data_IF_943700610668
#
_entry.id   IF_943700610668
#
_cell.length_a   1.000
_cell.length_b   1.000
_cell.length_c   1.000
_cell.angle_alpha   90.00
_cell.angle_beta   90.00
_cell.angle_gamma   90.00
#
_symmetry.space_group_name_H-M   'P 1'
#
loop_
_entity.id
_entity.type
_entity.pdbx_description
1 polymer ?
#
# COMPACT_ATOMS: atom_id res chain seq x y z
N UNK A 1 10.98 41.37 -26.43
CA UNK A 1 11.53 40.62 -25.67
C UNK A 1 10.15 39.61 -25.53
N UNK A 2 9.22 40.39 -25.78
CA UNK A 2 7.21 39.59 -25.53
C UNK A 2 7.24 38.60 -26.71
N UNK A 3 8.02 38.88 -27.93
CA UNK A 3 7.59 38.29 -29.11
C UNK A 3 8.43 36.97 -28.73
N UNK A 4 9.94 36.50 -28.52
CA UNK A 4 10.60 35.80 -27.70
C UNK A 4 9.91 34.42 -26.58
N UNK A 5 9.37 34.68 -25.85
CA UNK A 5 8.85 34.54 -24.78
C UNK A 5 7.67 33.53 -25.38
N UNK A 6 6.98 34.20 -26.34
CA UNK A 6 5.31 33.35 -26.81
C UNK A 6 6.52 32.45 -27.59
N UNK A 7 7.28 32.29 -28.56
CA UNK A 7 7.42 31.57 -29.32
C UNK A 7 8.57 30.27 -28.72
N UNK A 8 8.61 30.57 -27.60
CA UNK A 8 9.69 29.60 -26.47
C UNK A 8 8.37 28.65 -25.69
N UNK A 9 7.39 29.53 -25.32
CA UNK A 9 6.53 28.46 -24.56
C UNK A 9 5.77 27.91 -25.79
N UNK A 10 5.71 28.27 -27.12
CA UNK A 10 5.35 27.54 -28.17
C UNK A 10 5.88 26.59 -28.09
N UNK A 11 7.08 26.47 -28.84
CA UNK A 11 7.91 25.40 -28.63
C UNK A 11 8.17 24.69 -27.70
N UNK A 12 8.33 24.86 -26.52
CA UNK A 12 8.35 24.26 -25.61
C UNK A 12 6.84 23.35 -25.46
N UNK A 13 5.64 24.11 -26.07
CA UNK A 13 4.60 22.72 -25.82
C UNK A 13 4.56 22.27 -27.03
N UNK A 14 4.96 22.50 -28.02
CA UNK A 14 4.78 21.68 -29.33
C UNK A 14 6.18 20.45 -29.08
N UNK A 15 6.70 20.48 -28.35
CA UNK A 15 7.79 19.53 -27.81
C UNK A 15 7.45 18.60 -26.86
N UNK A 16 6.63 19.28 -25.74
CA UNK A 16 5.77 18.62 -24.69
C UNK A 16 4.71 17.69 -25.69
N UNK A 17 4.33 18.26 -26.16
CA UNK A 17 2.81 17.33 -27.04
C UNK A 17 3.40 16.65 -27.76
N UNK A 18 4.40 17.01 -28.57
CA UNK A 18 4.88 15.53 -29.79
C UNK A 18 5.94 14.85 -28.76
N UNK A 19 6.46 14.70 -27.94
CA UNK A 19 6.89 13.80 -26.74
C UNK A 19 5.89 13.06 -25.83
N UNK A 20 4.66 14.01 -25.42
CA UNK A 20 3.80 13.39 -25.10
C UNK A 20 2.85 12.45 -26.16
N UNK A 21 2.90 12.96 -27.35
CA UNK A 21 2.76 11.74 -28.60
C UNK A 21 3.11 11.14 -29.05
N UNK A 22 4.49 10.91 -28.70
CA UNK A 22 5.31 9.50 -28.76
C UNK A 22 5.20 8.86 -27.87
N UNK A 23 5.19 9.18 -26.67
CA UNK A 23 5.09 8.37 -24.97
C UNK A 23 3.31 7.74 -25.29
N UNK A 24 2.49 9.12 -26.05
CA UNK A 24 1.55 8.18 -26.38
C UNK A 24 1.31 7.38 -27.42
N UNK A 25 2.20 6.91 -28.34
CA UNK A 25 1.81 6.46 -29.34
C UNK A 25 3.11 4.97 -28.85
N UNK A 26 3.85 5.00 -28.44
CA UNK A 26 4.77 4.10 -27.56
C UNK A 26 4.14 3.10 -26.75
N UNK A 27 2.95 4.25 -26.13
CA UNK A 27 2.11 3.34 -24.91
C UNK A 27 1.08 2.87 -25.44
N UNK A 28 0.51 3.38 -26.81
CA UNK A 28 -0.62 2.73 -27.35
C UNK A 28 -0.42 1.57 -28.17
N UNK A 29 1.02 0.97 -28.41
CA UNK A 29 1.26 -0.27 -29.12
C UNK A 29 1.78 -1.25 -27.41
N UNK A 30 1.59 -0.49 -26.07
CA UNK A 30 1.60 -1.38 -25.10
C UNK A 30 0.66 -0.96 -23.74
N UNK A 31 -0.62 -1.18 -23.98
CA UNK A 31 -1.70 -0.69 -22.53
C UNK A 31 -1.97 0.92 -22.69
N UNK A 32 -2.51 1.05 -22.87
CA UNK A 32 -3.40 2.66 -22.75
C UNK A 32 -3.86 3.21 -20.97
N UNK A 33 -2.35 2.59 -20.13
CA UNK A 33 -2.47 2.98 -18.95
C UNK A 33 -1.23 3.44 -18.34
N UNK A 34 -1.18 4.49 -17.70
CA UNK A 34 -0.20 4.81 -16.68
C UNK A 34 -0.38 4.94 -15.24
N UNK A 35 0.75 4.25 -14.58
CA UNK A 35 0.24 3.95 -13.51
C UNK A 35 1.03 4.58 -12.16
N UNK A 36 1.07 5.60 -11.39
CA UNK A 36 1.04 6.06 -10.44
C UNK A 36 1.40 5.35 -9.37
N UNK A 37 2.76 4.62 -8.69
CA UNK A 37 3.26 3.99 -7.98
C UNK A 37 3.83 5.67 -7.09
N UNK A 38 3.12 5.74 -5.77
CA UNK A 38 3.54 6.37 -4.69
C UNK A 38 4.30 5.56 -3.37
N UNK A 39 6.01 4.94 -3.48
CA UNK A 39 6.10 4.21 -2.40
C UNK A 39 6.94 6.08 -1.52
N UNK A 40 6.85 5.85 -0.31
CA UNK A 40 7.45 6.72 0.63
C UNK A 40 9.19 6.45 0.64
N UNK A 41 9.81 6.53 -0.21
CA UNK A 41 11.64 6.72 -0.52
C UNK A 41 11.88 6.55 -1.30
N UNK A 42 11.93 7.69 -2.28
CA UNK A 42 12.74 8.31 -3.31
C UNK A 42 12.43 7.21 -4.29
N UNK A 43 12.16 6.45 -4.55
CA UNK A 43 12.10 5.87 -5.33
C UNK A 43 10.99 6.23 -7.27
N UNK A 44 11.26 6.19 -8.34
CA UNK A 44 10.14 6.62 -9.41
C UNK A 44 8.78 6.45 -9.32
N UNK A 45 7.82 7.17 -9.56
CA UNK A 45 6.69 6.89 -9.70
C UNK A 45 6.68 6.48 -11.19
N UNK A 46 4.80 5.94 -11.24
CA UNK A 46 4.39 4.98 -12.35
C UNK A 46 3.02 5.70 -12.49
N UNK A 47 2.33 6.78 -13.36
CA UNK A 47 1.37 7.18 -13.50
C UNK A 47 0.18 6.19 -14.69
N UNK A 48 -0.76 5.50 -14.19
CA UNK A 48 -2.15 5.11 -14.53
C UNK A 48 -3.03 6.35 -15.55
N UNK A 49 -2.98 6.38 -16.57
CA UNK A 49 -4.56 7.55 -16.49
C UNK A 49 -5.28 6.52 -17.74
N UNK A 50 -5.90 6.24 -16.91
CA UNK A 50 -7.23 5.72 -18.50
C UNK A 50 -7.98 6.44 -18.47
N UNK A 51 -8.30 7.23 -19.66
CA UNK A 51 -9.49 8.13 -20.16
C UNK A 51 -10.48 6.90 -19.63
N UNK A 52 -11.77 8.22 -18.85
CA UNK A 52 -12.98 7.26 -18.72
C UNK A 52 -13.66 6.94 -19.98
N UNK A 53 -13.58 5.96 -20.04
CA UNK A 53 -14.17 5.07 -20.42
C UNK A 53 -16.21 5.45 -21.15
N UNK A 54 -16.48 5.37 -22.33
CA UNK A 54 -17.80 6.00 -22.68
C UNK A 54 -18.60 4.79 -21.90
N UNK A 55 -19.86 5.53 -20.73
CA UNK A 55 -20.48 4.64 -20.13
C UNK A 55 -21.50 3.31 -21.00
N UNK A 56 -21.22 2.74 -20.97
CA UNK A 56 -21.57 1.43 -21.65
C UNK A 56 -23.42 1.49 -20.78
N UNK A 57 -24.33 1.55 -21.83
CA UNK A 57 -25.82 1.06 -21.36
C UNK A 57 -25.62 -0.27 -20.48
N UNK A 58 -26.34 -0.53 -19.10
CA UNK A 58 -26.50 -1.61 -18.87
C UNK A 58 -25.27 -2.46 -17.73
N UNK A 59 -24.22 -1.38 -18.23
CA UNK A 59 -22.72 -1.53 -17.62
C UNK A 59 -23.19 -1.73 -15.75
N UNK A 60 -22.55 -2.44 -15.23
CA UNK A 60 -22.72 -2.16 -13.73
C UNK A 60 -22.10 -1.48 -12.95
N UNK A 61 -22.42 -0.36 -12.22
CA UNK A 61 -21.60 0.59 -11.71
C UNK A 61 -20.24 -0.02 -11.17
N UNK A 62 -20.25 -0.84 -10.49
CA UNK A 62 -18.91 -1.54 -9.73
C UNK A 62 -18.10 -1.74 -10.86
N UNK A 63 -18.37 -2.33 -11.77
CA UNK A 63 -17.50 -2.92 -13.18
C UNK A 63 -17.18 -1.62 -14.02
N UNK A 64 -17.90 -0.61 -14.04
CA UNK A 64 -17.63 0.71 -14.41
C UNK A 64 -16.53 1.93 -13.71
N UNK A 65 -16.62 1.65 -12.14
CA UNK A 65 -15.65 2.32 -11.25
C UNK A 65 -14.54 1.37 -11.65
N UNK A 66 -14.05 0.70 -11.42
CA UNK A 66 -13.18 -0.73 -11.83
C UNK A 66 -12.01 -0.03 -13.01
N UNK A 67 -12.99 0.16 -13.72
CA UNK A 67 -12.73 0.36 -15.39
C UNK A 67 -12.19 1.89 -14.90
N UNK A 68 -12.94 2.71 -14.73
CA UNK A 68 -12.39 3.82 -14.52
C UNK A 68 -11.08 4.46 -14.02
N UNK A 69 -10.90 4.13 -12.53
CA UNK A 69 -9.93 3.77 -11.94
C UNK A 69 -9.03 3.08 -12.42
N UNK A 70 -9.12 2.75 -13.61
CA UNK A 70 -7.37 2.58 -14.71
C UNK A 70 -7.18 0.75 -13.38
N UNK A 71 -8.33 0.38 -12.53
CA UNK A 71 -8.51 -1.74 -11.50
C UNK A 71 -8.29 -2.68 -12.59
N UNK A 72 -9.20 -2.57 -14.09
CA UNK A 72 -9.26 -3.53 -14.56
C UNK A 72 -8.26 -4.02 -15.35
N UNK A 73 -7.85 -5.36 -15.07
CA UNK A 73 -6.40 -6.16 -15.55
C UNK A 73 -6.23 -5.66 -17.22
N UNK A 74 -4.83 -6.65 -16.87
CA UNK A 74 -3.79 -6.20 -18.47
C UNK A 74 -4.66 -6.33 -19.68
N UNK A 75 -4.52 -5.99 -20.62
CA UNK A 75 -4.87 -6.00 -22.20
C UNK A 75 -5.65 -7.17 -22.62
N UNK A 76 -6.93 -6.80 -22.55
CA UNK A 76 -7.61 -7.62 -24.12
C UNK A 76 -8.41 -8.62 -22.90
N UNK A 77 -8.53 -8.58 -21.89
CA UNK A 77 -9.49 -9.46 -21.36
C UNK A 77 -10.37 -8.44 -20.43
N UNK A 78 -11.65 -8.43 -21.30
CA UNK A 78 -12.59 -7.55 -20.76
C UNK A 78 -13.13 -8.04 -19.25
N UNK A 79 -12.69 -9.41 -18.94
CA UNK A 79 -13.04 -10.43 -17.84
C UNK A 79 -12.25 -10.21 -16.35
N UNK A 80 -11.75 -9.86 -16.61
CA UNK A 80 -10.50 -9.14 -15.15
C UNK A 80 -11.20 -8.50 -14.34
N UNK A 81 -12.37 -9.67 -12.95
CA UNK A 81 -12.89 -9.68 -12.49
C UNK A 81 -12.12 -9.25 -11.18
N UNK A 82 -10.68 -9.39 -10.84
CA UNK A 82 -10.06 -9.67 -9.82
C UNK A 82 -10.32 -8.54 -8.94
N UNK A 83 -9.89 -7.26 -9.46
CA UNK A 83 -10.36 -5.88 -9.24
C UNK A 83 -11.81 -5.58 -8.05
N UNK A 84 -12.90 -6.15 -9.07
CA UNK A 84 -14.02 -6.34 -7.89
C UNK A 84 -14.12 -7.44 -6.92
N UNK A 85 -13.41 -8.68 -7.39
CA UNK A 85 -14.10 -9.20 -6.34
C UNK A 85 -13.13 -8.78 -5.39
N UNK A 86 -11.79 -8.37 -5.25
CA UNK A 86 -11.27 -7.92 -4.19
C UNK A 86 -11.61 -6.79 -3.36
N UNK A 87 -12.14 -5.98 -4.06
CA UNK A 87 -12.89 -4.54 -3.59
C UNK A 87 -14.35 -5.10 -2.91
N UNK A 88 -14.63 -5.90 -3.61
CA UNK A 88 -16.35 -6.92 -2.46
C UNK A 88 -15.44 -7.71 -1.38
N UNK A 89 -14.41 -8.15 -1.43
CA UNK A 89 -13.36 -9.10 -0.14
C UNK A 89 -13.08 -7.97 0.98
N UNK A 90 -12.99 -7.07 0.36
CA UNK A 90 -11.92 -6.13 1.06
C UNK A 90 -13.10 -4.89 1.90
N UNK A 91 -14.32 -4.95 1.02
CA UNK A 91 -15.71 -3.68 1.91
C UNK A 91 -16.45 -5.29 2.78
N UNK A 92 -16.27 -6.63 2.27
CA UNK A 92 -17.28 -7.29 3.09
C UNK A 92 -16.75 -8.00 4.43
N UNK A 93 -15.43 -7.58 4.84
CA UNK A 93 -14.43 -8.17 5.72
C UNK A 93 -14.92 -7.50 7.20
N UNK A 94 -14.57 -6.04 7.07
CA UNK A 94 -14.71 -4.72 8.03
C UNK A 94 -13.56 -4.95 8.95
N UNK A 95 -12.49 -5.83 8.77
CA UNK A 95 -11.23 -6.32 8.98
C UNK A 95 -9.90 -6.34 8.07
N UNK A 96 -8.81 -6.06 8.63
CA UNK A 96 -7.85 -6.27 7.55
C UNK A 96 -7.42 -7.64 7.13
N UNK A 97 -7.09 -7.92 5.96
CA UNK A 97 -6.75 -9.03 5.14
C UNK A 97 -5.71 -9.30 4.62
N UNK A 98 -5.06 -10.24 4.79
CA UNK A 98 -3.43 -10.70 4.63
C UNK A 98 -4.13 -10.68 2.83
N UNK A 99 -2.48 -10.36 2.55
CA UNK A 99 -2.50 -10.60 0.56
C UNK A 99 -2.96 -11.87 0.36
N UNK A 100 -2.02 -13.54 1.20
CA UNK A 100 -2.06 -14.27 0.72
C UNK A 100 -4.02 -14.95 1.11
N UNK A 101 -5.08 -14.90 1.91
CA UNK A 101 -5.70 -14.90 2.42
C UNK A 101 -6.76 -14.47 1.08
N UNK A 102 -6.57 -13.31 0.88
CA UNK A 102 -6.81 -12.29 -0.40
C UNK A 102 -7.33 -13.54 -1.88
N UNK A 103 -5.94 -14.19 -1.91
CA UNK A 103 -5.08 -14.78 -3.08
C UNK A 103 -6.41 -16.11 -2.67
N UNK A 104 -6.59 -16.54 -1.68
CA UNK A 104 -6.71 -18.24 -1.15
C UNK A 104 -8.38 -17.16 -1.83
N UNK A 105 -8.90 -16.71 -1.12
CA UNK A 105 -10.50 -16.23 -1.71
C UNK A 105 -11.01 -15.82 -3.45
N UNK A 106 -9.39 -15.32 -3.87
CA UNK A 106 -10.16 -14.99 -5.43
C UNK A 106 -9.73 -15.98 -6.12
N UNK A 107 -8.73 -17.30 -5.89
CA UNK A 107 -8.19 -18.29 -6.39
C UNK A 107 -7.11 -17.60 -7.35
N UNK A 108 -6.77 -16.59 -6.98
CA UNK A 108 -5.57 -16.12 -8.08
C UNK A 108 -4.31 -16.36 -7.30
N UNK A 109 -3.28 -16.10 -8.21
CA UNK A 109 -1.61 -15.64 -7.88
C UNK A 109 -1.01 -14.51 -6.82
N UNK A 110 -0.37 -15.05 -5.91
CA UNK A 110 -0.22 -13.96 -4.92
C UNK A 110 0.38 -12.41 -5.44
N UNK A 111 1.04 -12.89 -6.86
CA UNK A 111 1.68 -11.75 -7.46
C UNK A 111 0.66 -11.19 -7.92
N UNK A 112 -0.73 -11.39 -8.65
CA UNK A 112 -1.84 -10.72 -9.47
C UNK A 112 -2.43 -10.17 -8.30
N UNK A 113 -2.65 -10.63 -7.37
CA UNK A 113 -3.80 -10.21 -6.37
C UNK A 113 -2.85 -9.09 -5.57
N UNK A 114 -1.52 -8.88 -5.43
CA UNK A 114 -0.44 -8.06 -5.14
C UNK A 114 -0.57 -6.56 -5.87
N UNK A 115 -0.55 -7.35 -7.22
CA UNK A 115 -0.29 -5.77 -8.57
C UNK A 115 -1.85 -5.01 -8.22
N UNK A 116 -3.04 -5.61 -7.85
CA UNK A 116 -4.14 -5.45 -8.62
C UNK A 116 -4.46 -4.47 -6.65
N UNK A 117 -3.79 -5.14 -5.89
CA UNK A 117 -4.05 -4.28 -4.55
C UNK A 117 -2.97 -2.81 -4.54
N UNK A 118 -1.93 -3.34 -4.83
CA UNK A 118 -1.22 -1.76 -5.10
C UNK A 118 -1.36 -0.51 -5.89
N UNK A 119 -2.59 -1.28 -6.77
CA UNK A 119 -3.44 -0.33 -7.61
C UNK A 119 -4.17 0.48 -6.90
N UNK A 120 -4.71 -0.61 -6.40
CA UNK A 120 -6.35 0.47 -5.67
C UNK A 120 -5.74 1.50 -4.39
N UNK A 121 -4.39 0.65 -3.44
CA UNK A 121 -3.79 1.64 -2.34
C UNK A 121 -3.37 2.89 -3.89
N UNK A 122 -2.67 2.84 -4.62
CA UNK A 122 -2.33 3.88 -5.66
C UNK A 122 -3.60 5.08 -5.60
N UNK A 123 -4.56 4.47 -5.92
CA UNK A 123 -6.30 4.94 -6.13
C UNK A 123 -6.67 5.57 -5.07
N UNK A 124 -5.95 4.95 -4.23
CA UNK A 124 -6.61 5.48 -2.58
C UNK A 124 -7.72 4.68 -1.96
N UNK A 125 -8.50 3.61 -2.44
CA UNK A 125 -9.42 3.16 -2.33
C UNK A 125 -8.78 2.05 -1.35
N UNK A 126 -7.74 1.67 -1.50
CA UNK A 126 -7.59 0.14 -0.02
C UNK A 126 -6.24 1.02 0.81
N UNK A 127 -5.73 0.76 2.13
CA UNK A 127 -5.09 1.17 2.72
C UNK A 127 -4.07 -0.10 3.37
N UNK A 128 -2.66 -0.02 3.37
CA UNK A 128 -2.15 -1.19 4.19
C UNK A 128 -2.24 -0.60 5.79
N UNK A 129 -2.40 -1.64 6.61
CA UNK A 129 -2.57 -1.20 7.59
C UNK A 129 -2.04 -2.58 8.98
N UNK A 130 -1.11 -2.43 9.87
CA UNK A 130 -1.05 -3.10 11.14
C UNK A 130 -1.98 -3.86 11.43
N UNK A 131 -1.65 -5.66 11.61
CA UNK A 131 -2.79 -6.81 12.04
C UNK A 131 -2.11 -6.56 13.85
N UNK A 132 -2.70 -5.77 14.32
CA UNK A 132 -2.65 -6.20 15.80
C UNK A 132 -2.92 -6.76 16.69
N UNK A 133 -3.85 -7.95 15.99
CA UNK A 133 -4.40 -8.62 16.55
C UNK A 133 -3.52 -10.16 16.37
N UNK A 134 -2.62 -10.00 15.11
CA UNK A 134 -1.79 -11.06 15.10
C UNK A 134 0.01 -10.40 15.66
N UNK A 135 -0.20 -9.34 15.98
CA UNK A 135 1.38 -8.83 16.37
C UNK A 135 1.79 -9.61 18.16
N UNK A 136 0.74 -10.03 18.65
CA UNK A 136 1.08 -10.38 19.84
C UNK A 136 1.38 -11.98 19.57
N UNK A 137 0.38 -12.70 18.65
CA UNK A 137 1.09 -14.11 18.08
C UNK A 137 2.02 -14.51 17.49
N UNK A 138 3.11 -13.35 16.44
CA UNK A 138 3.88 -12.89 16.19
C UNK A 138 5.03 -13.07 17.35
N UNK A 139 4.95 -11.99 18.08
CA UNK A 139 5.70 -11.73 19.08
C UNK A 139 5.87 -12.78 20.46
N UNK A 140 4.98 -13.73 20.72
CA UNK A 140 4.55 -14.80 21.57
C UNK A 140 5.34 -15.79 20.90
N UNK A 141 5.24 -16.02 19.73
CA UNK A 141 5.98 -17.31 18.94
C UNK A 141 7.72 -17.07 18.83
N UNK A 142 7.69 -15.73 18.42
CA UNK A 142 9.71 -15.01 18.89
C UNK A 142 10.13 -15.23 19.79
N UNK A 143 9.18 -15.00 21.44
CA UNK A 143 9.75 -14.95 22.13
C UNK A 143 9.94 -16.21 22.91
N UNK A 144 9.23 -17.19 22.33
CA UNK A 144 8.89 -18.62 22.65
C UNK A 144 10.18 -19.57 22.06
N UNK A 145 10.40 -18.88 20.52
CA UNK A 145 11.53 -19.18 19.85
C UNK A 145 12.85 -19.01 20.15
N UNK A 146 13.00 -17.55 20.54
CA UNK A 146 13.95 -16.94 20.98
C UNK A 146 14.53 -17.25 22.51
N UNK A 147 13.80 -17.91 23.57
CA UNK A 147 14.51 -18.10 24.90
C UNK A 147 14.46 -19.79 24.84
N UNK A 148 14.12 -20.59 24.12
CA UNK A 148 14.59 -21.71 23.70
C UNK A 148 15.99 -21.73 23.46
N UNK A 149 16.27 -20.76 22.42
CA UNK A 149 17.33 -21.26 21.63
C UNK A 149 18.27 -20.35 22.46
N UNK A 150 18.10 -19.28 22.98
CA UNK A 150 19.24 -18.23 23.37
C UNK A 150 19.34 -18.11 24.88
N UNK A 151 18.02 -18.40 25.21
CA UNK A 151 18.09 -18.22 27.03
C UNK A 151 17.21 -16.24 27.70
N UNK A 152 17.17 -16.19 28.49
CA UNK A 152 16.93 -15.23 29.26
C UNK A 152 17.53 -13.62 29.25
N UNK A 153 18.77 -14.31 29.51
CA UNK A 153 19.62 -12.79 29.23
C UNK A 153 19.99 -12.83 27.77
N UNK A 154 19.64 -13.27 26.61
CA UNK A 154 19.68 -12.80 25.07
C UNK A 154 18.48 -12.27 25.02
N UNK A 155 17.02 -12.52 25.34
CA UNK A 155 16.16 -11.61 25.40
C UNK A 155 15.97 -10.34 26.40
N UNK A 156 16.67 -10.33 26.96
CA UNK A 156 16.76 -8.92 27.95
C UNK A 156 17.89 -8.21 27.30
N UNK A 157 19.09 -8.32 26.63
CA UNK A 157 20.13 -7.92 25.71
C UNK A 157 20.16 -7.06 24.21
N UNK A 158 19.72 -8.62 23.56
CA UNK A 158 19.80 -8.42 22.13
C UNK A 158 18.42 -8.81 21.56
N UNK A 159 17.31 -8.97 22.47
CA UNK A 159 15.79 -9.71 22.00
C UNK A 159 15.29 -8.21 22.01
N UNK A 160 15.25 -7.03 22.71
CA UNK A 160 14.96 -6.19 22.54
C UNK A 160 13.51 -5.62 23.60
N UNK A 161 13.63 -6.80 24.69
CA UNK A 161 13.12 -6.28 25.91
C UNK A 161 13.30 -5.39 26.96
N UNK A 162 14.69 -5.13 27.11
CA UNK A 162 15.66 -4.57 27.79
C UNK A 162 15.40 -3.10 27.30
N UNK A 163 14.34 -2.94 26.04
CA UNK A 163 14.05 -1.71 25.79
C UNK A 163 12.79 -0.88 25.82
N UNK A 164 12.11 -1.91 26.42
CA UNK A 164 10.63 -1.88 26.75
C UNK A 164 10.52 -1.27 28.41
N UNK A 165 9.73 -0.82 28.80
CA UNK A 165 9.08 -0.22 30.13
C UNK A 165 9.69 -1.78 31.05
N UNK A 166 10.17 -1.26 32.27
CA UNK A 166 10.51 -2.23 32.98
C UNK A 166 9.35 -3.36 33.71
N UNK A 167 8.32 -2.80 33.50
CA UNK A 167 6.84 -3.74 34.08
C UNK A 167 6.47 -4.61 32.85
N UNK A 168 6.71 -4.13 31.61
CA UNK A 168 6.01 -4.81 30.50
C UNK A 168 7.45 -6.34 30.23
N UNK A 169 8.48 -5.53 30.13
CA UNK A 169 9.77 -6.49 30.31
C UNK A 169 9.91 -7.84 31.34
N UNK A 170 9.65 -7.59 32.48
CA UNK A 170 9.28 -8.19 33.85
C UNK A 170 7.91 -9.15 33.43
N UNK A 171 7.03 -8.58 32.88
CA UNK A 171 5.99 -9.52 32.95
C UNK A 171 6.18 -10.59 32.06
N UNK A 172 6.70 -10.07 30.35
CA UNK A 172 6.74 -11.10 29.76
C UNK A 172 7.75 -12.00 30.10
N UNK A 173 9.05 -11.70 30.67
CA UNK A 173 10.05 -12.38 31.06
C UNK A 173 9.58 -13.57 31.84
N UNK A 174 9.03 -13.49 33.23
CA UNK A 174 8.10 -13.99 34.25
C UNK A 174 6.80 -14.71 33.74
N UNK A 175 6.45 -14.35 32.63
CA UNK A 175 5.52 -15.09 31.90
C UNK A 175 6.16 -16.39 30.82
N UNK A 176 6.78 -16.07 30.41
CA UNK A 176 7.96 -17.17 29.70
C UNK A 176 8.42 -18.08 30.43
N UNK A 177 9.24 -17.13 31.58
CA UNK A 177 10.02 -18.57 32.86
C UNK A 177 8.96 -19.55 33.41
N UNK A 178 7.65 -19.18 33.70
CA UNK A 178 6.61 -20.24 34.36
C UNK A 178 6.10 -20.21 33.40
N UNK A 179 6.38 -20.79 32.05
CA UNK A 179 5.43 -21.47 30.81
C UNK A 179 4.00 -21.06 31.18
N UNK A 180 3.70 -19.49 31.80
CA UNK A 180 1.97 -19.29 31.22
C UNK A 180 1.76 -18.50 30.63
N UNK A 181 2.84 -18.01 29.78
CA UNK A 181 2.17 -16.84 28.34
C UNK A 181 1.70 -17.82 27.72
N UNK A 182 0.55 -16.25 27.07
CA UNK A 182 -0.28 -17.06 25.93
C UNK A 182 -0.57 -15.97 25.10
N UNK A 183 -1.08 -15.57 24.03
CA UNK A 183 -1.06 -14.94 23.16
C UNK A 183 -2.26 -13.55 23.68
N UNK A 184 -3.21 -13.85 24.29
CA UNK A 184 -4.04 -12.93 25.04
C UNK A 184 -3.52 -12.24 25.93
N UNK A 185 -2.50 -12.79 27.00
CA UNK A 185 -1.46 -12.11 27.94
C UNK A 185 -0.70 -11.16 27.46
N UNK A 186 0.28 -12.06 26.15
CA UNK A 186 1.07 -10.66 25.12
C UNK A 186 0.49 -9.66 24.60
N UNK A 187 -1.19 -9.91 24.37
CA UNK A 187 -1.63 -8.88 24.27
C UNK A 187 -2.05 -8.16 24.65
N UNK A 188 -2.43 -8.42 25.83
CA UNK A 188 -2.87 -7.45 27.25
C UNK A 188 -1.47 -6.60 27.59
N UNK A 189 -0.64 -7.36 27.72
CA UNK A 189 0.67 -6.57 28.13
C UNK A 189 0.77 -5.76 27.18
N UNK A 190 1.13 -5.64 25.66
CA UNK A 190 2.02 -5.05 24.90
C UNK A 190 0.47 -3.90 24.24
N UNK A 191 -0.37 -3.70 25.37
CA UNK A 191 -1.62 -3.10 24.54
C UNK A 191 -1.36 -1.45 25.28
N UNK A 192 -0.63 -1.08 26.31
CA UNK A 192 0.28 0.20 26.36
C UNK A 192 1.45 0.19 25.47
N UNK A 193 1.91 -0.69 24.95
CA UNK A 193 3.24 -0.36 24.75
C UNK A 193 3.05 0.24 23.13
N UNK A 194 3.97 1.60 23.19
CA UNK A 194 3.74 2.49 21.61
C UNK A 194 4.43 1.17 20.46
N UNK A 195 3.23 1.16 19.00
CA UNK A 195 3.24 0.40 17.76
C UNK A 195 4.65 0.36 17.50
N UNK A 196 5.73 1.50 17.61
CA UNK A 196 6.76 1.69 16.84
C UNK A 196 7.67 0.23 17.71
N UNK A 197 7.18 0.54 19.40
CA UNK A 197 8.17 -0.49 20.15
C UNK A 197 7.80 -1.52 19.30
N UNK A 198 6.87 -1.97 19.95
CA UNK A 198 6.34 -3.52 19.02
C UNK A 198 6.78 -3.59 18.11
N UNK A 199 6.78 -2.85 17.22
CA UNK A 199 7.65 -2.81 15.76
C UNK A 199 9.05 -3.36 15.87
N UNK A 200 9.98 -2.88 17.15
CA UNK A 200 11.01 -3.02 17.00
C UNK A 200 11.56 -4.69 18.01
N UNK A 201 10.75 -4.34 18.07
CA UNK A 201 10.66 -6.00 19.53
C UNK A 201 10.35 -6.94 18.20
N UNK A 202 9.49 -6.92 17.66
CA UNK A 202 9.31 -7.85 16.80
C UNK A 202 10.45 -8.03 16.00
N UNK A 203 10.63 -7.34 15.15
CA UNK A 203 12.18 -7.59 14.56
C UNK A 203 12.90 -7.74 15.12
N UNK A 204 13.88 -7.52 16.33
CA UNK A 204 14.76 -7.92 17.30
C UNK A 204 14.36 -9.52 17.29
N UNK A 205 13.07 -9.91 16.92
CA UNK A 205 12.98 -11.53 18.02
C UNK A 205 12.76 -11.92 16.61
N UNK A 206 13.27 -11.86 15.30
CA UNK A 206 12.96 -11.84 13.92
C UNK A 206 11.80 -12.28 13.64
N UNK A 207 10.66 -11.49 13.48
CA UNK A 207 9.52 -11.10 13.23
C UNK A 207 9.51 -10.17 11.77
N UNK A 208 8.51 -10.01 11.35
CA UNK A 208 8.23 -9.00 10.67
C UNK A 208 6.76 -8.01 10.92
N UNK A 209 6.64 -7.51 10.61
CA UNK A 209 5.03 -6.56 11.18
C UNK A 209 4.32 -7.16 10.46
N UNK A 210 3.14 -7.85 10.88
CA UNK A 210 2.45 -8.43 9.95
C UNK A 210 1.10 -6.96 9.73
N UNK A 211 0.82 -7.14 8.46
CA UNK A 211 -0.01 -6.08 7.18
C UNK A 211 -1.31 -6.80 6.79
N UNK A 212 -2.12 -6.05 6.97
CA UNK A 212 -3.54 -6.54 6.09
C UNK A 212 -3.78 -5.50 5.53
N UNK A 213 -4.57 -5.58 4.33
CA UNK A 213 -5.64 -4.53 3.50
C UNK A 213 -6.59 -4.12 4.00
N UNK A 214 -7.65 -3.27 3.51
CA UNK A 214 -8.62 -3.21 3.76
C UNK A 214 -9.24 -1.98 3.49
N UNK A 215 -10.25 -1.66 3.14
CA UNK A 215 -10.91 -0.34 2.66
C UNK A 215 -10.41 0.88 3.20
N UNK A 216 -9.95 1.90 2.63
CA UNK A 216 -9.38 3.22 2.87
C UNK A 216 -9.98 4.46 3.88
N UNK A 217 -11.41 4.02 4.09
CA UNK A 217 -12.50 4.94 4.55
C UNK A 217 -13.28 3.99 5.79
N UNK A 218 -13.79 4.89 6.39
CA UNK A 218 -15.16 3.66 7.77
C UNK A 218 -16.44 3.61 6.53
N UNK A 219 -16.37 4.80 5.74
CA UNK A 219 -17.94 4.71 4.96
C UNK A 219 -17.24 5.56 3.64
N UNK A 220 -18.52 5.39 2.53
CA UNK A 220 -18.40 5.90 1.37
C UNK A 220 -17.57 7.34 1.03
N UNK A 221 -17.78 8.37 1.98
CA UNK A 221 -17.45 9.59 1.63
C UNK A 221 -16.37 9.51 2.31
N UNK A 222 -15.83 8.48 3.71
CA UNK A 222 -14.48 8.63 3.44
C UNK A 222 -13.52 8.25 2.45
N UNK A 223 -14.01 6.82 1.98
CA UNK A 223 -13.16 6.91 0.99
C UNK A 223 -12.54 7.46 -0.33
N UNK A 224 -14.02 8.13 -0.70
CA UNK A 224 -14.34 9.41 -1.68
C UNK A 224 -13.17 10.76 -1.75
N UNK A 225 -13.10 10.65 -0.22
CA UNK A 225 -12.40 11.87 0.27
C UNK A 225 -11.04 11.72 0.10
N UNK A 226 -10.15 10.44 0.43
CA UNK A 226 -9.25 9.70 0.84
C UNK A 226 -8.88 9.27 -1.01
N UNK A 227 -9.45 9.23 -1.80
CA UNK A 227 -9.40 9.35 -3.01
C UNK A 227 -9.24 10.70 -4.06
N UNK A 228 -9.74 11.75 -3.37
CA UNK A 228 -9.78 12.93 -4.18
C UNK A 228 -8.31 13.43 -3.09
N UNK A 229 -7.79 13.46 -2.08
CA UNK A 229 -6.63 13.47 -1.93
C UNK A 229 -5.46 13.44 -2.55
N UNK A 230 -5.62 11.73 -2.99
CA UNK A 230 -4.86 11.00 -3.58
C UNK A 230 -4.29 11.61 -5.10
N UNK A 231 -6.03 12.06 -5.39
CA UNK A 231 -5.61 12.62 -6.94
C UNK A 231 -4.76 14.26 -6.95
N UNK A 232 -5.41 14.93 -5.95
CA UNK A 232 -4.26 16.13 -5.62
C UNK A 232 -2.96 15.90 -5.25
N UNK A 233 -2.92 15.06 -4.92
CA UNK A 233 -1.46 14.84 -3.91
C UNK A 233 -0.75 14.13 -5.69
N UNK A 234 -0.93 13.63 -6.73
CA UNK A 234 -0.67 13.15 -8.10
C UNK A 234 -0.37 14.49 -8.62
N UNK A 235 -1.44 15.16 -8.71
CA UNK A 235 -1.43 16.35 -9.58
C UNK A 235 -0.58 17.36 -9.08
N UNK A 236 -0.22 17.25 -7.63
CA UNK A 236 0.88 18.14 -7.72
C UNK A 236 2.47 17.60 -7.72
N UNK A 237 2.66 16.29 -7.34
CA UNK A 237 3.72 15.73 -7.89
C UNK A 237 4.24 15.63 -9.55
N UNK A 238 3.10 15.73 -10.56
CA UNK A 238 3.32 16.02 -12.21
C UNK A 238 3.98 17.56 -12.36
N UNK A 239 3.07 18.25 -11.75
CA UNK A 239 3.23 19.58 -11.81
C UNK A 239 5.24 20.02 -11.35
N UNK A 240 5.22 19.23 -10.20
CA UNK A 240 6.96 19.51 -9.96
C UNK A 240 7.37 19.05 -11.02
N UNK A 241 7.28 18.02 -11.07
CA UNK A 241 8.25 17.29 -12.46
C UNK A 241 7.91 17.63 -13.81
N UNK A 242 6.63 18.42 -14.10
CA UNK A 242 6.69 18.81 -15.22
C UNK A 242 7.89 20.23 -15.28
N UNK A 243 7.42 21.44 -14.24
CA UNK A 243 8.45 22.25 -14.14
C UNK A 243 10.29 21.94 -13.93
N UNK A 244 10.96 20.43 -13.07
CA UNK A 244 11.98 20.47 -13.19
C UNK A 244 12.55 19.94 -14.54
N UNK A 245 11.38 19.71 -15.17
CA UNK A 245 11.83 19.10 -16.86
C UNK A 245 12.39 20.22 -17.88
N UNK A 246 10.98 21.24 -17.64
CA UNK A 246 11.22 22.74 -18.11
C UNK A 246 12.39 23.29 -17.71
N UNK A 247 13.00 23.09 -16.62
CA UNK A 247 14.14 24.21 -16.08
C UNK A 247 15.41 22.70 -16.73
N UNK A 248 14.91 21.68 -16.73
CA UNK A 248 16.86 20.61 -17.37
C UNK A 248 16.43 21.11 -18.65
N UNK A 249 15.72 21.22 -19.13
CA UNK A 249 15.66 21.49 -21.07
C UNK A 249 16.00 23.04 -20.84
N UNK A 250 15.89 23.92 -19.93
CA UNK A 250 16.51 25.82 -20.65
C UNK A 250 17.47 25.30 -20.15
N UNK A 251 18.25 24.61 -19.52
CA UNK A 251 19.77 24.76 -19.35
C UNK A 251 20.88 24.19 -20.51
#
# INVERSE_FOLDING_TARGET
ISAAVDLVSVQARAILDLRLSEVAEMVTESDDRMVISSEDGGGGFQIEIAEPGATVEGEDRLDALMRDLGLNGERGKHNDRLARQLFEEISSSGRATTLLALADKTGDSRSRVQRAVERMRAAGIAERVPMLDRIAQDVYAGLMRQHNARGEEWLMTRGGLGRLDESVSKSLIAGVRKKSLNIEKVQDILAPVPLDAQRVLLNTLGGRMPYGIRISGRDGAAVKERVMRQADRTLRRLRTVAQRLDESLAS
#
